data_IF_965136306522
#
_entry.id   IF_965136306522
#
_cell.length_a   1.000
_cell.length_b   1.000
_cell.length_c   1.000
_cell.angle_alpha   90.00
_cell.angle_beta   90.00
_cell.angle_gamma   90.00
#
_symmetry.space_group_name_H-M   'P 1'
#
loop_
_entity.id
_entity.type
_entity.pdbx_description
1 polymer ?
#
# COMPACT_ATOMS: atom_id res chain seq x y z
N UNK A 1 -3.59 -2.64 13.65
CA UNK A 1 -2.72 -3.23 12.85
C UNK A 1 -1.70 -2.25 13.02
N UNK A 2 -1.66 -1.04 12.87
CA UNK A 2 -0.57 -0.13 12.72
C UNK A 2 0.68 -0.45 13.65
N UNK A 3 -0.10 -0.72 15.42
CA UNK A 3 0.86 -0.99 16.60
C UNK A 3 1.54 -2.03 16.19
N UNK A 4 0.53 -3.47 15.55
CA UNK A 4 0.57 -4.64 15.30
C UNK A 4 1.71 -4.95 14.47
N UNK A 5 2.07 -3.81 13.59
CA UNK A 5 3.00 -4.31 11.98
C UNK A 5 4.24 -3.65 12.43
N UNK A 6 3.67 -1.80 13.42
CA UNK A 6 5.05 -1.15 13.13
C UNK A 6 5.70 -1.59 14.66
N UNK A 7 5.15 -1.77 15.79
CA UNK A 7 5.49 -1.75 16.57
C UNK A 7 7.02 -2.90 16.91
N UNK A 8 6.97 -4.33 16.80
CA UNK A 8 8.33 -5.10 16.57
C UNK A 8 9.21 -4.59 15.51
N UNK A 9 8.95 -3.54 14.67
CA UNK A 9 10.24 -3.04 13.74
C UNK A 9 10.10 -1.96 14.03
N UNK A 10 10.54 -1.24 15.53
CA UNK A 10 11.45 0.51 16.17
C UNK A 10 12.32 0.78 15.75
N UNK A 11 13.06 -0.59 15.84
CA UNK A 11 14.93 -0.49 15.67
C UNK A 11 14.92 -0.53 14.84
N UNK A 12 14.11 -0.52 13.19
CA UNK A 12 14.73 -0.38 11.91
C UNK A 12 14.50 0.61 10.93
N UNK A 13 15.39 1.35 10.18
CA UNK A 13 14.99 2.04 9.28
C UNK A 13 13.59 1.98 8.29
N UNK A 14 12.34 1.51 8.73
CA UNK A 14 11.56 1.38 7.94
C UNK A 14 10.53 2.83 7.81
N UNK A 15 9.98 3.22 6.42
CA UNK A 15 9.86 4.03 6.05
C UNK A 15 8.18 3.74 5.24
N UNK A 16 7.20 4.28 6.23
CA UNK A 16 5.79 4.18 5.29
C UNK A 16 5.17 4.70 4.48
N UNK A 17 4.84 4.67 3.48
CA UNK A 17 3.86 5.98 2.98
C UNK A 17 2.81 5.27 2.51
N UNK A 18 2.03 6.26 3.19
CA UNK A 18 -0.16 6.22 2.79
C UNK A 18 -0.42 6.90 1.99
N UNK A 19 -0.84 6.84 0.65
CA UNK A 19 -1.36 7.04 -0.33
C UNK A 19 -2.81 7.21 -0.18
N UNK A 20 -3.42 8.09 -0.22
CA UNK A 20 -4.96 8.50 -0.45
C UNK A 20 -5.04 8.76 -1.43
N UNK A 21 -6.43 8.66 -1.58
CA UNK A 21 -7.21 9.07 -3.21
C UNK A 21 -8.20 8.69 -3.37
N UNK A 22 -9.40 9.16 -4.16
CA UNK A 22 -10.42 9.03 -4.16
C UNK A 22 -11.33 7.53 -4.93
N UNK A 23 -11.75 6.88 -4.50
CA UNK A 23 -12.05 5.65 -4.83
C UNK A 23 -13.70 5.68 -4.66
N UNK A 24 -14.27 5.71 -3.82
CA UNK A 24 -15.56 5.76 -3.71
C UNK A 24 -16.38 7.01 -3.78
N UNK A 25 -17.73 7.14 -4.48
CA UNK A 25 -18.11 8.41 -4.48
C UNK A 25 -18.14 9.40 -3.44
N UNK A 26 -17.78 10.29 -3.18
CA UNK A 26 -17.98 11.24 -1.87
C UNK A 26 -16.75 11.05 -1.04
N UNK A 27 -15.44 10.40 -1.84
CA UNK A 27 -14.24 10.88 -0.91
C UNK A 27 -13.44 12.14 -1.54
N UNK A 28 -12.68 12.79 -0.62
CA UNK A 28 -12.05 14.02 -1.08
C UNK A 28 -10.99 14.21 -0.11
N UNK A 29 -10.31 14.90 -0.38
CA UNK A 29 -9.24 15.87 0.74
C UNK A 29 -9.83 16.25 2.10
N UNK A 30 -11.17 16.65 2.00
CA UNK A 30 -11.46 17.39 2.68
C UNK A 30 -12.39 15.95 3.67
N UNK A 31 -12.66 15.21 3.37
CA UNK A 31 -13.15 14.60 4.21
C UNK A 31 -11.48 13.59 4.43
N UNK A 32 -11.30 13.06 4.10
CA UNK A 32 -9.56 12.36 4.55
C UNK A 32 -9.43 12.38 6.12
N UNK A 33 -9.32 11.50 6.94
CA UNK A 33 -9.34 11.76 7.84
C UNK A 33 -7.54 11.02 8.38
N UNK A 34 -6.51 12.07 8.46
CA UNK A 34 -5.19 12.23 8.64
C UNK A 34 -5.13 11.26 9.90
N UNK A 35 -5.49 11.35 10.99
CA UNK A 35 -5.56 10.33 12.38
C UNK A 35 -5.81 9.00 12.41
N UNK A 36 -5.81 8.38 10.96
CA UNK A 36 -6.21 6.83 10.77
C UNK A 36 -4.74 6.04 11.14
N UNK A 37 -3.38 7.00 10.90
CA UNK A 37 -2.00 6.03 10.63
C UNK A 37 -1.31 7.37 11.52
N UNK A 38 -1.39 7.06 12.66
CA UNK A 38 -0.36 7.65 13.36
C UNK A 38 0.87 7.61 14.09
N UNK A 39 1.47 6.83 13.46
CA UNK A 39 2.92 6.18 13.94
C UNK A 39 4.01 7.33 13.18
N UNK A 40 5.00 8.00 14.07
CA UNK A 40 5.67 8.93 12.73
C UNK A 40 6.84 8.58 11.92
N UNK A 41 6.98 6.97 11.53
CA UNK A 41 7.12 6.39 10.50
C UNK A 41 6.59 6.62 9.11
N UNK A 42 5.03 6.83 9.45
CA UNK A 42 3.89 7.39 8.55
C UNK A 42 4.16 8.55 8.02
N UNK A 43 4.70 8.55 6.41
CA UNK A 43 4.36 9.94 5.80
C UNK A 43 2.88 10.06 4.82
N UNK A 44 2.67 10.67 5.21
CA UNK A 44 0.87 10.77 3.84
C UNK A 44 1.03 11.40 2.86
N UNK A 45 0.57 11.20 1.42
CA UNK A 45 0.21 11.92 0.38
C UNK A 45 -1.65 11.65 -0.10
N UNK A 46 -1.57 13.04 -0.60
CA UNK A 46 -3.03 12.94 -0.95
C UNK A 46 -2.78 12.42 -2.81
N UNK A 47 -2.94 11.57 -3.35
CA UNK A 47 -2.92 11.10 -4.67
C UNK A 47 -4.63 11.78 -5.18
N UNK A 48 -5.03 12.77 -5.40
CA UNK A 48 -6.41 13.04 -6.03
C UNK A 48 -6.69 12.48 -7.36
N UNK A 49 -5.82 12.43 -8.17
CA UNK A 49 -5.84 11.63 -9.11
C UNK A 49 -5.94 10.34 -8.83
N UNK A 50 -4.76 9.92 -8.32
CA UNK A 50 -5.16 7.91 -7.88
C UNK A 50 -4.34 7.51 -9.20
N UNK A 51 -3.27 8.33 -9.31
CA UNK A 51 -2.02 7.85 -10.46
C UNK A 51 -1.12 7.15 -10.04
N UNK A 52 -0.95 6.77 -8.57
CA UNK A 52 -0.02 5.95 -7.73
C UNK A 52 -0.77 4.39 -8.15
N UNK A 53 -2.00 4.54 -7.51
CA UNK A 53 -3.02 3.22 -7.82
C UNK A 53 -3.29 2.74 -9.17
N UNK A 54 -3.44 3.73 -10.40
CA UNK A 54 -3.19 3.25 -11.26
C UNK A 54 -1.85 2.84 -12.48
N UNK A 55 -1.11 3.29 -11.53
CA UNK A 55 0.47 3.04 -12.58
C UNK A 55 0.84 1.30 -11.70
N UNK A 56 0.25 1.05 -10.83
CA UNK A 56 0.66 -0.33 -10.00
C UNK A 56 -0.44 -1.50 -10.54
N UNK A 57 -1.94 -1.00 -11.05
CA UNK A 57 -2.37 -1.43 -11.94
C UNK A 57 -2.23 -2.29 -13.38
N UNK A 58 -1.19 -1.26 -13.83
CA UNK A 58 -1.20 -1.03 -15.11
C UNK A 58 0.39 -2.26 -15.33
N UNK A 59 1.45 -2.01 -14.29
CA UNK A 59 2.55 -2.78 -14.27
C UNK A 59 2.74 -3.33 -13.27
N UNK A 60 1.67 -4.01 -12.89
CA UNK A 60 1.59 -5.45 -11.82
C UNK A 60 0.87 -6.66 -12.05
N UNK A 61 0.88 -6.98 -13.37
CA UNK A 61 -0.07 -8.30 -14.07
C UNK A 61 -0.03 -9.21 -12.99
N UNK A 62 0.23 -9.72 -12.27
CA UNK A 62 -0.47 -11.05 -10.98
C UNK A 62 -1.45 -10.20 -9.97
N UNK A 63 -1.40 -9.15 -9.97
CA UNK A 63 -2.70 -8.43 -8.61
C UNK A 63 -4.04 -8.52 -9.61
N UNK A 64 -4.09 -9.07 -10.83
CA UNK A 64 -5.44 -9.27 -11.74
C UNK A 64 -6.07 -10.19 -11.06
N UNK A 65 -5.43 -11.69 -10.93
CA UNK A 65 -5.69 -12.94 -10.59
C UNK A 65 -6.34 -12.94 -9.23
N UNK A 66 -6.66 -12.18 -8.49
CA UNK A 66 -6.23 -12.23 -6.98
C UNK A 66 -7.69 -11.32 -6.39
N UNK A 67 -8.15 -10.26 -8.01
CA UNK A 67 -9.14 -9.75 -7.55
C UNK A 67 -10.15 -9.93 -8.17
N UNK A 68 -11.10 -9.96 -7.60
CA UNK A 68 -12.60 -10.99 -7.46
C UNK A 68 -13.26 -9.92 -8.35
N UNK A 69 -13.44 -10.54 -9.87
CA UNK A 69 -13.94 -10.44 -11.27
C UNK A 69 -15.10 -9.84 -11.47
N UNK A 70 -15.75 -9.84 -10.24
CA UNK A 70 -17.17 -9.15 -10.09
C UNK A 70 -16.91 -7.37 -9.18
N UNK A 71 -15.77 -7.70 -9.06
CA UNK A 71 -15.78 -5.97 -8.18
C UNK A 71 -15.26 -4.78 -9.45
N UNK A 72 -15.20 -5.15 -10.68
CA UNK A 72 -14.54 -4.25 -11.10
C UNK A 72 -15.26 -3.31 -12.16
N UNK A 73 -15.33 -2.11 -11.58
CA UNK A 73 -16.16 -1.14 -12.56
C UNK A 73 -14.89 -0.18 -13.69
N UNK A 74 -15.05 0.63 -14.27
CA UNK A 74 -14.28 1.33 -14.93
C UNK A 74 -13.59 2.30 -14.39
N UNK A 75 -14.39 2.58 -13.17
CA UNK A 75 -13.76 3.60 -12.08
C UNK A 75 -12.29 2.67 -10.89
N UNK A 76 -12.43 1.06 -11.35
CA UNK A 76 -11.87 0.10 -10.43
C UNK A 76 -10.10 0.31 -11.61
N UNK A 77 -9.92 0.76 -11.64
CA UNK A 77 -8.61 0.91 -12.45
C UNK A 77 -7.28 0.91 -12.04
N UNK A 78 -7.82 1.59 -10.82
CA UNK A 78 -6.42 1.72 -9.69
C UNK A 78 -6.33 0.42 -8.87
N UNK A 79 -5.45 0.07 -8.25
CA UNK A 79 -4.70 -0.90 -6.94
C UNK A 79 -5.27 0.11 -5.60
N UNK A 80 -5.81 -0.20 -5.12
CA UNK A 80 -6.24 0.20 -3.78
C UNK A 80 -6.75 -0.82 -2.48
N UNK A 81 -7.06 -0.27 -1.39
CA UNK A 81 -7.19 -0.98 -0.47
C UNK A 81 -5.80 -2.65 -0.44
N UNK A 82 -4.85 -1.54 -0.30
CA UNK A 82 -3.81 -2.59 -0.66
C UNK A 82 -2.28 -2.33 -0.08
N UNK A 83 -1.79 -3.00 0.34
CA UNK A 83 0.27 -2.80 0.25
C UNK A 83 0.84 -3.05 -0.35
N UNK A 84 1.74 -2.31 -0.69
CA UNK A 84 3.45 -2.83 -1.14
C UNK A 84 4.26 -2.78 -0.29
N UNK A 85 5.51 -3.93 -0.03
CA UNK A 85 6.71 -3.93 0.45
C UNK A 85 7.34 -4.06 -0.34
N UNK A 86 8.13 -3.08 -0.06
CA UNK A 86 9.67 -3.08 -0.85
C UNK A 86 11.12 -3.70 -0.10
N UNK A 87 11.95 -4.58 -0.42
CA UNK A 87 13.13 -4.13 -0.01
C UNK A 87 13.94 -2.98 0.20
N UNK A 88 14.58 -3.26 0.66
CA UNK A 88 15.66 -2.12 1.80
C UNK A 88 16.31 -1.28 1.22
N UNK A 89 16.85 -2.00 -0.31
CA UNK A 89 18.15 -1.22 -1.04
C UNK A 89 16.84 -0.71 -2.08
N UNK A 90 15.77 -1.06 -2.27
CA UNK A 90 15.11 -0.30 -3.53
C UNK A 90 15.33 0.79 -4.01
N UNK A 91 15.69 0.75 -5.41
CA UNK A 91 15.55 2.26 -6.14
C UNK A 91 14.59 2.62 -6.87
N UNK A 92 13.99 3.76 -6.78
CA UNK A 92 12.90 3.98 -7.65
C UNK A 92 13.28 5.45 -8.33
N UNK A 93 13.49 4.45 -10.08
CA UNK A 93 13.88 4.98 -10.91
C UNK A 93 12.35 5.28 -12.01
N UNK A 94 12.40 5.41 -13.09
CA UNK A 94 11.60 5.90 -14.02
C UNK A 94 10.04 4.50 -13.72
N UNK A 95 10.62 3.54 -13.62
CA UNK A 95 9.77 2.37 -13.02
C UNK A 95 9.49 2.07 -11.57
N UNK A 96 8.74 1.67 -11.68
CA UNK A 96 8.62 1.27 -9.55
C UNK A 96 9.45 -0.14 -9.31
N UNK A 97 10.14 -0.16 -8.39
CA UNK A 97 11.07 -0.99 -8.14
C UNK A 97 10.08 -2.69 -7.91
N UNK A 98 10.62 -3.57 -7.81
CA UNK A 98 10.49 -5.16 -7.45
C UNK A 98 9.76 -5.45 -6.17
N UNK A 99 8.43 -5.88 -5.90
CA UNK A 99 7.61 -5.55 -4.29
C UNK A 99 8.37 -7.15 -3.98
N UNK A 100 8.78 -7.53 -2.52
CA UNK A 100 8.53 -8.18 -2.08
C UNK A 100 7.80 -8.77 -1.70
N UNK A 101 6.49 -8.18 -1.81
CA UNK A 101 5.31 -8.87 -1.39
C UNK A 101 4.22 -7.43 -1.56
N UNK A 102 2.93 -8.21 -1.44
CA UNK A 102 1.84 -7.24 -1.88
C UNK A 102 0.55 -8.29 -1.26
N UNK A 103 -0.55 -7.14 -0.92
CA UNK A 103 -1.70 -7.79 -0.79
C UNK A 103 -2.76 -7.00 -0.82
N UNK A 104 -4.41 -7.24 -1.32
CA UNK A 104 -5.67 -6.84 -0.85
C UNK A 104 -6.41 -7.44 -0.54
N UNK A 105 -7.56 -7.24 -0.12
CA UNK A 105 -7.78 -6.04 1.02
C UNK A 105 -6.24 -5.94 2.11
N UNK A 106 -6.25 -5.05 2.91
CA UNK A 106 -5.22 -4.64 3.75
C UNK A 106 -5.24 -5.54 5.12
N UNK A 107 -6.51 -5.33 5.09
CA UNK A 107 -7.04 -6.36 6.80
C UNK A 107 -7.13 -7.51 6.21
N UNK A 108 -7.41 -7.96 5.07
CA UNK A 108 -7.40 -9.96 5.03
C UNK A 108 -5.90 -9.91 5.02
N UNK A 109 -4.78 -8.98 4.68
CA UNK A 109 -3.61 -9.83 3.95
C UNK A 109 -2.32 -9.01 5.22
N UNK A 110 -3.27 -8.63 5.96
CA UNK A 110 -2.21 -7.93 7.55
C UNK A 110 -1.04 -8.65 8.13
N UNK A 111 -2.13 -10.08 8.27
CA UNK A 111 -0.97 -11.43 8.69
C UNK A 111 0.20 -11.65 7.73
N UNK A 112 0.00 -11.84 6.54
CA UNK A 112 0.68 -11.55 5.53
C UNK A 112 1.82 -10.47 5.49
N UNK A 113 1.40 -9.80 5.77
CA UNK A 113 2.50 -7.79 5.78
C UNK A 113 3.65 -8.61 6.76
N UNK A 114 2.95 -8.65 8.25
CA UNK A 114 3.78 -8.65 9.26
C UNK A 114 4.63 -9.86 9.26
N UNK A 115 4.53 -11.36 8.71
CA UNK A 115 5.10 -12.35 8.16
C UNK A 115 6.48 -11.77 7.30
N UNK A 116 6.25 -10.73 6.42
CA UNK A 116 6.79 -10.81 5.10
C UNK A 116 8.07 -9.37 5.43
N UNK A 117 7.31 -8.47 6.45
CA UNK A 117 8.03 -7.63 6.91
C UNK A 117 9.24 -8.14 7.79
N UNK A 118 8.68 -9.27 8.54
CA UNK A 118 9.47 -9.81 9.85
C UNK A 118 10.82 -10.17 8.95
N UNK A 119 10.82 -11.10 7.55
CA UNK A 119 11.98 -11.98 6.77
C UNK A 119 12.62 -10.71 6.56
N UNK A 120 12.00 -9.70 5.35
CA UNK A 120 12.73 -8.66 5.07
C UNK A 120 13.79 -7.94 5.86
N UNK A 121 13.45 -7.99 7.28
CA UNK A 121 14.23 -7.10 8.36
C UNK A 121 15.18 -8.51 8.72
N UNK A 122 15.49 -9.68 8.52
CA UNK A 122 16.15 -10.78 8.98
C UNK A 122 17.64 -10.04 8.14
N UNK A 123 18.38 -10.03 9.07
CA UNK A 123 20.35 -9.35 8.36
C UNK A 123 20.12 -11.05 7.64
#
# INVERSE_FOLDING_TARGET
MQQTLLGPSAKTSLRVYAVWFNMFPGDSRARWRSDLLTDSRVVHYWDAQGAVGRLYFQTLPQIWEKRAADTATPQDLALWDAYLLYPPDAQWNDEPPDVVSWGATILSTADRLSRDLEDALKP
#
